data_IF_949498230629
#
_entry.id   IF_949498230629
#
_cell.length_a   1.000
_cell.length_b   1.000
_cell.length_c   1.000
_cell.angle_alpha   90.00
_cell.angle_beta   90.00
_cell.angle_gamma   90.00
#
_symmetry.space_group_name_H-M   'P 1'
#
loop_
_entity.id
_entity.type
_entity.pdbx_description
1 polymer ?
#
# COMPACT_ATOMS: atom_id res chain seq x y z
N UNK A 1 -15.93 -0.88 43.61
CA UNK A 1 -14.77 -1.71 43.82
C UNK A 1 -13.29 -1.20 44.40
N UNK A 2 -13.10 -1.75 45.17
CA UNK A 2 -11.42 -1.54 45.96
C UNK A 2 -10.93 -1.71 44.03
N UNK A 3 -9.74 -0.18 44.31
CA UNK A 3 -8.73 -0.27 43.47
C UNK A 3 -7.38 -1.02 43.39
N UNK A 4 -7.81 -2.35 44.48
CA UNK A 4 -6.69 -3.43 44.31
C UNK A 4 -7.73 -4.31 43.05
N UNK A 5 -8.86 -4.75 43.37
CA UNK A 5 -9.75 -5.21 42.56
C UNK A 5 -9.90 -4.83 40.86
N UNK A 6 -9.89 -3.69 40.51
CA UNK A 6 -9.39 -2.65 39.44
C UNK A 6 -8.38 -3.43 38.74
N UNK A 7 -7.02 -2.87 39.53
CA UNK A 7 -6.31 -3.78 38.82
C UNK A 7 -5.74 -4.76 38.90
N UNK A 8 -6.53 -5.70 39.79
CA UNK A 8 -6.20 -7.39 39.65
C UNK A 8 -7.11 -7.00 38.17
N UNK A 9 -8.10 -6.88 37.41
CA UNK A 9 -8.78 -7.30 36.75
C UNK A 9 -8.20 -6.51 35.24
N UNK A 10 -7.65 -5.33 35.55
CA UNK A 10 -7.21 -5.12 34.63
C UNK A 10 -5.27 -6.25 34.26
N UNK A 11 -4.93 -6.30 35.49
CA UNK A 11 -3.51 -7.42 34.84
C UNK A 11 -4.29 -8.69 34.14
N UNK A 12 -5.00 -8.86 34.74
CA UNK A 12 -5.51 -10.51 34.59
C UNK A 12 -5.67 -10.08 32.75
N UNK A 13 -6.61 -9.14 32.17
CA UNK A 13 -6.63 -9.13 30.92
C UNK A 13 -5.13 -8.70 30.39
N UNK A 14 -4.25 -7.72 30.85
CA UNK A 14 -3.08 -7.26 29.90
C UNK A 14 -2.57 -8.70 30.14
N UNK A 15 -2.31 -9.77 31.50
CA UNK A 15 -1.52 -10.79 30.54
C UNK A 15 -2.34 -11.99 29.55
N UNK A 16 -3.61 -11.99 29.19
CA UNK A 16 -4.30 -12.18 28.66
C UNK A 16 -4.18 -12.07 27.17
N UNK A 17 -4.26 -10.92 27.07
CA UNK A 17 -3.51 -10.14 25.59
C UNK A 17 -2.29 -10.26 25.40
N UNK A 18 -1.66 -10.50 26.66
CA UNK A 18 0.34 -10.84 26.63
C UNK A 18 0.57 -11.85 25.72
N UNK A 19 -0.19 -12.76 26.37
CA UNK A 19 -0.27 -14.30 25.77
C UNK A 19 -1.10 -14.77 24.22
N UNK A 20 -1.92 -14.09 24.25
CA UNK A 20 -2.78 -14.10 23.08
C UNK A 20 -1.85 -13.37 22.35
N UNK A 21 -1.05 -12.23 22.01
CA UNK A 21 -0.14 -11.52 21.70
C UNK A 21 0.96 -12.51 21.36
N UNK A 22 1.50 -13.10 22.34
CA UNK A 22 2.97 -13.89 22.15
C UNK A 22 2.69 -14.99 21.08
N UNK A 23 1.15 -16.22 21.36
CA UNK A 23 0.82 -16.96 20.72
C UNK A 23 0.66 -16.63 19.17
N UNK A 24 0.07 -15.60 18.80
CA UNK A 24 -0.39 -14.89 17.79
C UNK A 24 0.73 -14.64 16.79
N UNK A 25 1.92 -13.98 17.23
CA UNK A 25 3.06 -14.00 16.70
C UNK A 25 4.13 -14.98 16.52
N UNK A 26 3.90 -16.88 17.22
CA UNK A 26 4.51 -17.59 17.52
C UNK A 26 3.85 -18.22 16.30
N UNK A 27 2.38 -18.48 15.77
CA UNK A 27 1.90 -19.52 15.03
C UNK A 27 1.38 -18.87 13.75
N UNK A 28 1.38 -17.01 13.59
CA UNK A 28 0.79 -16.47 12.68
C UNK A 28 1.63 -16.25 11.65
N UNK A 29 2.55 -15.34 12.27
CA UNK A 29 3.40 -13.95 11.64
C UNK A 29 4.75 -14.79 11.11
N UNK A 30 5.12 -15.54 11.95
CA UNK A 30 6.71 -15.97 11.75
C UNK A 30 6.79 -17.61 11.96
N UNK A 31 6.14 -18.64 11.13
CA UNK A 31 6.06 -19.80 10.84
C UNK A 31 7.32 -20.38 10.08
N UNK A 32 8.09 -18.91 9.33
CA UNK A 32 9.22 -19.36 8.67
C UNK A 32 10.28 -18.56 8.62
N UNK A 33 10.26 -18.00 9.90
CA UNK A 33 11.73 -16.97 10.32
C UNK A 33 12.92 -17.46 10.61
N UNK A 34 14.20 -17.68 10.13
CA UNK A 34 14.88 -18.85 10.92
C UNK A 34 15.55 -17.93 12.16
N UNK A 35 15.44 -16.68 12.46
CA UNK A 35 16.22 -15.85 13.49
C UNK A 35 14.78 -15.52 14.73
N UNK A 36 15.33 -16.32 15.54
CA UNK A 36 14.32 -16.23 16.73
C UNK A 36 15.26 -15.10 17.70
N UNK A 37 14.96 -14.04 17.64
CA UNK A 37 15.03 -13.08 18.51
C UNK A 37 14.16 -13.03 19.33
N UNK A 38 13.70 -13.61 20.66
CA UNK A 38 12.96 -13.49 21.87
C UNK A 38 12.45 -12.09 21.76
N UNK A 39 13.29 -11.38 22.18
CA UNK A 39 13.24 -9.38 22.32
C UNK A 39 11.98 -9.19 21.22
N UNK A 40 12.75 -9.32 20.15
CA UNK A 40 11.17 -8.69 19.50
C UNK A 40 10.37 -9.41 19.33
N UNK A 41 10.18 -10.50 19.67
CA UNK A 41 9.04 -10.69 20.16
C UNK A 41 7.88 -10.63 21.56
N UNK A 42 9.34 -10.18 22.24
CA UNK A 42 8.98 -10.03 23.68
C UNK A 42 8.49 -8.09 23.55
N UNK A 43 8.64 -7.48 22.44
CA UNK A 43 8.97 -6.17 22.38
C UNK A 43 7.23 -5.83 21.53
N UNK A 44 6.94 -6.83 20.63
CA UNK A 44 5.90 -6.90 19.90
C UNK A 44 4.32 -6.85 21.05
N UNK A 45 4.86 -8.26 21.55
CA UNK A 45 3.96 -9.02 22.30
C UNK A 45 3.62 -7.70 23.27
N UNK A 46 4.13 -7.02 24.15
CA UNK A 46 4.21 -5.94 25.28
C UNK A 46 3.16 -4.85 24.78
N UNK A 47 3.79 -4.36 23.32
CA UNK A 47 3.14 -3.53 22.36
C UNK A 47 1.58 -3.60 22.19
N UNK A 48 1.60 -4.72 21.56
CA UNK A 48 0.17 -4.87 21.19
C UNK A 48 -0.60 -5.45 22.63
N UNK A 49 -0.53 -6.15 23.38
CA UNK A 49 -0.86 -5.86 24.72
C UNK A 49 -1.25 -4.46 25.67
N UNK A 50 -0.30 -3.70 25.45
CA UNK A 50 -0.57 -2.15 25.71
C UNK A 50 -1.56 -1.59 24.74
N UNK A 51 -1.65 -2.06 23.70
CA UNK A 51 -2.82 -1.24 22.53
C UNK A 51 -4.08 -1.96 22.73
N UNK A 52 -4.35 -3.31 23.49
CA UNK A 52 -5.63 -3.70 23.67
C UNK A 52 -6.05 -3.29 25.28
N UNK A 53 -5.20 -2.85 26.16
CA UNK A 53 -5.50 -2.73 27.31
C UNK A 53 -6.14 -1.09 27.20
N UNK A 54 -5.59 -0.61 26.26
CA UNK A 54 -6.04 1.18 25.69
C UNK A 54 -7.20 1.20 25.32
N UNK A 55 -7.71 0.00 24.56
CA UNK A 55 -9.17 -0.18 23.28
C UNK A 55 -9.63 -0.92 24.89
N UNK A 56 -9.27 -1.29 25.32
CA UNK A 56 -10.34 -1.89 27.01
C UNK A 56 -10.88 -1.26 27.59
N UNK A 57 -9.76 -0.06 28.01
CA UNK A 57 -10.14 0.77 29.00
C UNK A 57 -11.50 1.46 28.34
N UNK A 58 -11.27 1.96 27.32
CA UNK A 58 -12.62 2.85 26.24
C UNK A 58 -13.75 1.88 26.65
N UNK A 59 -13.18 0.90 26.52
CA UNK A 59 -14.79 -0.12 26.29
C UNK A 59 -15.44 -0.19 27.77
N UNK A 60 -14.28 -0.08 28.46
CA UNK A 60 -14.48 0.13 30.39
C UNK A 60 -15.64 1.72 30.67
N UNK A 61 -15.22 2.76 29.60
CA UNK A 61 -15.49 3.94 29.86
C UNK A 61 -17.30 3.94 29.39
N UNK A 62 -16.88 3.82 28.04
CA UNK A 62 -18.43 3.97 27.66
C UNK A 62 -19.27 2.81 28.28
N UNK A 63 -19.05 1.44 28.48
CA UNK A 63 -19.69 0.78 29.41
C UNK A 63 -20.38 1.11 30.87
N UNK A 64 -19.47 1.75 31.52
CA UNK A 64 -19.47 2.60 32.52
C UNK A 64 -19.27 1.66 33.71
N UNK A 65 -18.09 0.56 33.48
CA UNK A 65 -17.28 -0.39 34.10
C UNK A 65 -15.93 0.03 34.41
N UNK A 66 -15.38 -0.20 36.34
CA UNK A 66 -14.41 -0.02 36.68
C UNK A 66 -14.79 1.55 37.65
N UNK A 67 -14.25 1.75 38.67
CA UNK A 67 -13.90 3.03 38.95
C UNK A 67 -13.32 4.27 38.31
N UNK A 68 -13.91 5.12 38.30
CA UNK A 68 -12.97 6.65 37.36
C UNK A 68 -12.31 7.08 37.64
N UNK A 69 -11.63 6.90 39.05
CA UNK A 69 -10.28 7.33 39.60
C UNK A 69 -9.26 6.14 39.01
N UNK A 70 -10.00 4.79 39.16
CA UNK A 70 -8.75 3.96 38.65
C UNK A 70 -8.46 3.55 37.04
N UNK A 71 -9.80 4.08 36.38
CA UNK A 71 -9.39 4.14 35.26
C UNK A 71 -8.51 5.02 34.86
N UNK A 72 -8.58 6.11 35.09
CA UNK A 72 -8.11 7.53 35.06
C UNK A 72 -6.66 7.46 35.06
N UNK A 73 -6.34 6.60 36.10
CA UNK A 73 -4.73 6.34 36.21
C UNK A 73 -4.12 5.02 35.62
N UNK A 74 -4.75 4.14 35.18
CA UNK A 74 -4.31 2.82 34.21
C UNK A 74 -3.97 3.78 33.11
N UNK A 75 -5.30 4.09 32.75
CA UNK A 75 -5.36 4.94 31.20
C UNK A 75 -3.70 5.75 31.05
N UNK A 76 -4.18 6.75 32.11
CA UNK A 76 -2.57 7.09 31.90
C UNK A 76 -1.36 6.58 31.88
N UNK A 77 -1.15 5.41 32.70
CA UNK A 77 -0.15 4.39 33.00
C UNK A 77 0.24 4.04 31.72
N UNK A 78 -0.93 3.59 30.94
CA UNK A 78 -0.75 2.56 29.69
C UNK A 78 -0.73 3.71 28.49
N UNK A 79 -0.69 4.85 28.75
CA UNK A 79 -0.46 6.03 27.73
C UNK A 79 1.20 6.10 28.33
N UNK A 80 1.62 6.30 28.68
CA UNK A 80 3.14 6.60 28.90
C UNK A 80 3.90 5.48 28.69
N UNK A 81 3.82 3.91 28.97
CA UNK A 81 4.31 2.87 28.49
C UNK A 81 4.71 2.61 27.14
N UNK A 82 3.17 2.79 26.17
CA UNK A 82 2.48 3.02 25.17
C UNK A 82 3.98 3.93 24.45
N UNK A 83 3.64 5.35 24.57
CA UNK A 83 4.49 6.34 23.95
C UNK A 83 6.10 5.93 24.15
N UNK A 84 6.63 6.04 25.35
CA UNK A 84 8.09 5.24 25.42
C UNK A 84 7.96 3.98 24.68
N UNK A 85 7.19 3.32 24.36
CA UNK A 85 7.82 1.78 23.69
C UNK A 85 7.88 2.00 22.00
N UNK A 86 6.94 3.34 21.41
CA UNK A 86 6.77 3.01 20.51
C UNK A 86 7.89 4.48 19.67
N UNK A 87 8.20 5.57 20.85
CA UNK A 87 8.88 6.85 20.62
C UNK A 87 10.51 6.32 20.78
N UNK A 88 11.29 5.52 21.79
CA UNK A 88 12.43 5.24 22.26
C UNK A 88 12.97 3.69 21.76
N UNK A 89 11.81 2.77 22.46
CA UNK A 89 12.14 1.59 22.59
C UNK A 89 12.47 0.81 20.97
N UNK A 90 10.92 1.10 20.26
CA UNK A 90 10.68 0.21 19.15
C UNK A 90 12.27 1.16 17.83
N UNK A 91 12.19 2.66 17.71
CA UNK A 91 13.01 2.75 16.81
C UNK A 91 14.77 2.70 17.18
N UNK A 92 15.13 2.54 18.06
CA UNK A 92 15.95 1.78 18.93
C UNK A 92 16.64 0.50 17.85
N UNK A 93 15.28 -0.62 18.47
CA UNK A 93 15.70 -2.25 18.02
C UNK A 93 15.55 -1.92 16.09
N UNK A 94 14.50 -0.97 15.55
CA UNK A 94 14.67 -1.03 13.96
C UNK A 94 16.19 -0.73 13.71
N UNK A 95 16.70 0.27 14.26
CA UNK A 95 17.84 0.75 13.61
C UNK A 95 18.74 -0.29 13.99
N UNK A 96 18.97 -1.09 15.69
CA UNK A 96 20.01 -1.86 15.45
C UNK A 96 19.88 -3.24 14.66
N UNK A 97 18.51 -3.32 14.26
CA UNK A 97 18.92 -4.19 13.06
C UNK A 97 19.28 -4.10 12.04
N UNK A 98 18.68 -3.18 11.19
CA UNK A 98 18.82 -2.45 10.13
C UNK A 98 20.67 -2.44 10.13
N UNK A 99 21.27 -1.97 11.32
CA UNK A 99 22.62 -2.02 11.46
C UNK A 99 23.66 -2.92 11.44
N UNK A 100 22.98 -3.63 12.18
CA UNK A 100 23.37 -5.31 12.27
C UNK A 100 23.62 -6.62 10.24
N UNK A 101 22.18 -6.20 9.72
CA UNK A 101 21.96 -6.79 8.82
C UNK A 101 23.01 -6.16 7.47
N UNK A 102 23.80 -4.75 7.37
CA UNK A 102 24.55 -4.13 6.98
C UNK A 102 25.63 -4.71 6.78
N UNK A 103 26.05 -5.29 5.74
CA UNK A 103 27.54 -6.04 5.46
C UNK A 103 28.80 -5.45 5.78
N UNK A 104 28.75 -4.26 5.33
CA UNK A 104 30.02 -3.21 4.73
C UNK A 104 30.02 -2.56 6.82
N UNK A 105 29.10 -2.63 7.32
CA UNK A 105 30.21 -2.35 9.20
C UNK A 105 30.42 -3.14 9.67
N UNK A 106 31.32 -2.56 10.52
CA UNK A 106 32.16 -3.16 10.95
C UNK A 106 31.40 -3.73 12.40
N UNK A 107 31.58 -4.80 12.42
CA UNK A 107 30.97 -5.21 14.13
C UNK A 107 31.15 -4.37 15.50
N UNK A 108 31.92 -4.04 15.65
CA UNK A 108 32.28 -2.97 16.60
C UNK A 108 31.68 -1.22 16.62
N UNK A 109 31.26 -1.11 15.38
CA UNK A 109 30.91 0.16 15.05
C UNK A 109 29.93 0.37 15.03
N UNK A 110 28.31 -0.98 14.98
CA UNK A 110 27.56 -1.10 14.89
C UNK A 110 26.38 -0.68 16.20
N UNK A 111 26.95 -0.74 16.99
CA UNK A 111 26.16 -0.08 18.46
C UNK A 111 26.80 1.15 18.59
N UNK A 112 27.74 1.90 18.41
CA UNK A 112 27.75 3.09 18.40
C UNK A 112 27.01 4.00 17.32
N UNK A 113 27.15 3.65 16.11
CA UNK A 113 26.46 3.81 14.90
C UNK A 113 24.80 3.94 15.23
N UNK A 114 24.04 2.63 15.74
CA UNK A 114 22.76 2.81 16.28
C UNK A 114 22.69 3.83 16.87
N UNK A 115 23.21 4.20 18.76
CA UNK A 115 22.81 5.43 19.03
C UNK A 115 22.44 6.88 18.22
N UNK A 116 23.76 7.11 17.57
CA UNK A 116 23.84 8.15 16.54
C UNK A 116 22.28 7.94 16.00
N UNK A 117 22.36 7.38 15.08
CA UNK A 117 20.89 7.68 14.65
C UNK A 117 19.63 7.27 15.55
N UNK A 118 19.85 6.55 16.36
CA UNK A 118 18.43 6.79 17.18
C UNK A 118 18.50 8.02 17.81
N UNK A 119 19.65 8.83 18.37
CA UNK A 119 19.43 10.55 18.48
C UNK A 119 19.02 11.31 17.42
N UNK A 120 19.67 11.11 16.25
CA UNK A 120 19.02 11.69 15.13
C UNK A 120 17.83 11.66 14.84
N UNK A 121 16.66 10.26 14.73
CA UNK A 121 15.33 9.83 15.03
C UNK A 121 14.95 11.01 15.79
N UNK A 122 15.22 10.94 17.07
CA UNK A 122 14.63 11.68 17.93
C UNK A 122 14.96 13.26 17.71
N UNK A 123 15.87 13.79 17.12
CA UNK A 123 16.09 14.99 17.35
C UNK A 123 15.07 15.32 15.78
N UNK A 124 14.66 14.62 15.10
CA UNK A 124 13.76 14.94 13.96
C UNK A 124 12.13 14.62 14.05
N UNK A 125 12.32 13.37 14.59
CA UNK A 125 10.89 13.11 15.42
C UNK A 125 10.27 14.89 16.37
N UNK A 126 11.12 15.03 16.64
CA UNK A 126 10.64 16.22 17.95
C UNK A 126 10.66 17.82 16.74
N UNK A 127 11.71 17.97 15.96
CA UNK A 127 11.18 19.01 14.60
C UNK A 127 10.14 18.94 13.91
N UNK A 128 9.71 17.80 13.56
CA UNK A 128 8.56 17.30 12.86
C UNK A 128 7.34 17.25 13.20
N UNK A 129 6.83 17.59 14.27
CA UNK A 129 5.85 18.07 15.31
C UNK A 129 6.06 19.79 15.52
N UNK A 130 6.65 20.27 15.43
CA UNK A 130 6.72 22.00 15.56
C UNK A 130 6.31 22.50 14.62
N UNK A 131 5.68 21.77 13.41
CA UNK A 131 4.99 22.93 12.18
C UNK A 131 3.50 22.52 12.55
N UNK A 132 3.03 21.67 13.30
CA UNK A 132 1.60 21.83 13.70
C UNK A 132 0.84 22.36 15.14
N UNK A 133 0.58 23.25 14.62
CA UNK A 133 0.18 24.22 16.00
C UNK A 133 -1.28 23.67 16.93
N UNK A 134 -1.29 22.55 17.33
CA UNK A 134 -2.37 21.92 18.34
C UNK A 134 -1.98 21.85 19.94
N UNK A 135 -1.26 22.96 19.81
CA UNK A 135 -0.56 22.74 21.62
C UNK A 135 -0.95 24.18 22.02
N UNK A 136 -1.74 23.91 23.33
CA UNK A 136 -1.68 25.46 24.30
C UNK A 136 0.04 25.49 24.76
N UNK A 137 0.52 26.43 24.79
CA UNK A 137 1.92 27.14 25.12
C UNK A 137 2.35 26.83 26.57
N UNK A 138 0.89 26.20 27.20
CA UNK A 138 1.15 26.16 29.13
C UNK A 138 1.98 24.82 29.31
N UNK A 139 2.24 23.64 28.50
CA UNK A 139 2.67 22.31 29.11
C UNK A 139 3.96 22.64 28.47
N UNK A 140 4.64 22.08 29.54
CA UNK A 140 6.06 21.71 29.30
C UNK A 140 6.43 20.80 28.32
N UNK A 141 7.93 20.91 27.97
CA UNK A 141 8.41 20.14 26.56
C UNK A 141 7.97 18.42 26.41
N UNK A 142 7.82 18.09 27.85
CA UNK A 142 7.86 16.58 27.84
C UNK A 142 6.87 16.32 28.31
N UNK A 143 5.30 17.08 28.05
CA UNK A 143 4.04 16.96 28.30
C UNK A 143 3.01 15.50 26.95
N UNK A 144 2.65 14.70 27.94
CA UNK A 144 2.09 13.39 27.12
C UNK A 144 0.99 13.59 25.92
N UNK A 145 0.56 14.99 25.98
CA UNK A 145 -0.30 15.54 25.30
C UNK A 145 0.50 16.06 23.83
N UNK A 146 1.65 16.23 24.08
CA UNK A 146 2.49 16.26 22.93
C UNK A 146 3.10 15.86 22.08
N UNK A 147 3.53 14.48 22.86
CA UNK A 147 4.00 13.16 22.25
C UNK A 147 3.04 12.25 21.63
N UNK A 148 1.77 12.22 21.94
CA UNK A 148 0.24 11.92 21.21
C UNK A 148 -0.24 12.51 20.36
N UNK A 149 -0.17 14.11 20.17
CA UNK A 149 -0.11 14.82 18.96
C UNK A 149 0.61 14.50 17.93
N UNK A 150 1.88 14.70 18.81
CA UNK A 150 3.09 14.14 17.54
C UNK A 150 3.03 12.90 16.61
N UNK A 151 2.92 11.45 17.52
CA UNK A 151 2.60 10.27 17.34
C UNK A 151 1.18 10.03 16.59
N UNK A 152 0.14 11.12 16.53
CA UNK A 152 -0.77 11.08 16.02
C UNK A 152 -0.59 11.43 14.58
N UNK A 153 -0.41 12.43 14.19
CA UNK A 153 -0.04 13.23 12.75
C UNK A 153 1.11 12.02 12.25
N UNK A 154 1.90 11.92 12.51
CA UNK A 154 2.81 11.26 11.83
C UNK A 154 2.40 9.60 12.01
N UNK A 155 1.35 9.14 12.63
CA UNK A 155 0.68 7.62 12.25
C UNK A 155 -0.15 7.96 11.25
N UNK A 156 -1.19 8.91 11.30
CA UNK A 156 -2.56 9.06 10.13
C UNK A 156 -1.62 9.49 9.03
N UNK A 157 -0.85 9.73 8.72
CA UNK A 157 -0.14 10.24 7.33
C UNK A 157 0.51 9.23 6.88
N UNK A 158 0.85 8.54 7.85
CA UNK A 158 1.77 7.05 7.12
C UNK A 158 0.37 6.26 6.82
N UNK A 159 -0.79 6.12 7.48
CA UNK A 159 -1.65 5.10 7.50
C UNK A 159 -2.32 5.76 6.38
N UNK A 160 -2.73 7.18 6.19
CA UNK A 160 -3.15 8.04 4.72
C UNK A 160 -2.09 7.41 3.33
N UNK A 161 -0.85 7.37 3.36
CA UNK A 161 0.01 6.65 2.74
C UNK A 161 -0.14 5.20 2.02
N UNK A 162 -0.34 4.84 3.11
CA UNK A 162 -0.82 2.68 3.05
C UNK A 162 -1.78 2.55 2.66
N UNK A 163 -3.14 3.30 2.94
CA UNK A 163 -4.09 3.01 2.57
C UNK A 163 -4.21 3.75 0.92
N UNK A 164 -3.50 4.41 0.66
CA UNK A 164 -3.68 5.02 -0.45
C UNK A 164 -2.79 3.90 -1.40
N UNK A 165 -1.50 3.63 -1.47
CA UNK A 165 -0.58 2.22 -1.98
C UNK A 165 -1.85 1.33 -2.21
N UNK A 166 -2.51 0.89 -1.19
CA UNK A 166 -3.46 -0.61 -1.09
C UNK A 166 -4.54 -0.04 -2.11
N UNK A 167 -5.17 1.17 -2.11
CA UNK A 167 -6.15 1.27 -3.09
C UNK A 167 -5.81 1.16 -4.60
N UNK A 168 -4.67 1.38 -4.81
CA UNK A 168 -4.48 1.88 -6.49
C UNK A 168 -3.53 -0.09 -6.30
N UNK A 169 -2.88 -0.57 -5.61
CA UNK A 169 -2.20 -2.13 -6.00
C UNK A 169 -3.07 -2.87 -6.25
N UNK A 170 -4.37 -2.79 -5.21
CA UNK A 170 -5.29 -3.94 -5.27
C UNK A 170 -5.90 -3.98 -6.74
N UNK A 171 -6.53 -2.84 -6.96
CA UNK A 171 -7.13 -2.77 -8.58
C UNK A 171 -5.94 -3.49 -9.48
N UNK A 172 -5.17 -3.04 -9.26
CA UNK A 172 -3.89 -3.55 -10.59
C UNK A 172 -3.64 -5.41 -10.34
N UNK A 173 -3.91 -5.80 -9.08
CA UNK A 173 -3.66 -7.31 -8.66
C UNK A 173 -4.89 -7.91 -9.10
N UNK A 174 -5.92 -7.34 -8.82
CA UNK A 174 -7.45 -7.91 -9.22
C UNK A 174 -7.47 -7.49 -10.38
N UNK A 175 -7.34 -6.81 -11.21
CA UNK A 175 -7.89 -6.59 -12.43
C UNK A 175 -8.12 -7.79 -13.37
N UNK A 176 -7.89 -8.63 -13.23
CA UNK A 176 -7.70 -10.44 -14.03
C UNK A 176 -8.79 -10.94 -13.42
N UNK A 177 -9.45 -10.33 -12.74
CA UNK A 177 -11.14 -11.12 -12.01
C UNK A 177 -11.90 -9.66 -12.92
N UNK A 178 -11.86 -8.52 -13.08
CA UNK A 178 -13.00 -7.76 -13.43
C UNK A 178 -12.67 -7.54 -15.33
N UNK A 179 -11.49 -7.95 -15.51
CA UNK A 179 -11.44 -8.71 -17.17
C UNK A 179 -12.30 -9.74 -17.48
N UNK A 180 -13.23 -9.26 -19.07
CA UNK A 180 -13.81 -10.68 -19.15
C UNK A 180 -12.64 -11.83 -19.78
N UNK A 181 -12.57 -12.74 -18.96
CA UNK A 181 -12.25 -14.08 -19.70
C UNK A 181 -12.36 -13.90 -21.11
N UNK A 182 -11.20 -13.78 -22.04
CA UNK A 182 -11.46 -13.75 -23.41
C UNK A 182 -10.96 -15.35 -23.81
N UNK A 183 -11.89 -16.08 -24.16
CA UNK A 183 -12.04 -17.45 -24.73
C UNK A 183 -11.17 -17.80 -26.26
N UNK A 184 -10.43 -18.67 -26.12
CA UNK A 184 -9.71 -18.75 -27.32
C UNK A 184 -10.23 -19.06 -28.57
N UNK A 185 -11.76 -19.72 -28.04
CA UNK A 185 -13.05 -19.84 -29.17
C UNK A 185 -13.76 -18.31 -29.83
N UNK A 186 -13.15 -16.92 -28.72
CA UNK A 186 -13.34 -15.88 -29.47
C UNK A 186 -12.34 -15.19 -30.49
N UNK A 187 -11.45 -15.76 -29.77
CA UNK A 187 -9.84 -15.59 -30.97
C UNK A 187 -10.25 -15.66 -32.03
N UNK A 188 -10.28 -17.29 -32.32
CA UNK A 188 -10.74 -17.92 -33.56
C UNK A 188 -11.81 -17.08 -34.56
N UNK A 189 -12.61 -16.72 -33.91
CA UNK A 189 -14.08 -16.56 -34.47
C UNK A 189 -13.37 -14.89 -34.98
N UNK A 190 -12.57 -14.14 -34.01
CA UNK A 190 -12.15 -12.61 -34.50
C UNK A 190 -11.56 -12.99 -35.71
N UNK A 191 -10.12 -13.65 -35.28
CA UNK A 191 -8.83 -13.85 -36.61
C UNK A 191 -9.84 -14.49 -38.08
N UNK A 192 -11.01 -15.42 -37.58
CA UNK A 192 -11.84 -15.54 -39.04
C UNK A 192 -12.38 -14.80 -39.68
N UNK A 193 -13.54 -14.03 -39.18
CA UNK A 193 -14.00 -12.74 -39.33
C UNK A 193 -12.82 -11.65 -40.05
N UNK A 194 -11.32 -11.40 -39.47
CA UNK A 194 -11.13 -10.72 -39.85
C UNK A 194 -9.96 -10.97 -41.49
N UNK A 195 -9.60 -12.19 -41.73
CA UNK A 195 -9.55 -13.29 -43.17
C UNK A 195 -10.60 -13.14 -43.71
N UNK A 196 -12.11 -12.78 -43.23
CA UNK A 196 -13.09 -13.00 -44.32
C UNK A 196 -12.88 -11.55 -44.75
N UNK A 197 -12.70 -10.21 -43.67
CA UNK A 197 -12.72 -9.11 -44.30
C UNK A 197 -11.62 -8.77 -45.41
N UNK A 198 -10.60 -9.14 -45.10
CA UNK A 198 -9.32 -8.89 -45.54
C UNK A 198 -9.47 -9.55 -47.25
N UNK A 199 -10.11 -10.76 -47.44
CA UNK A 199 -10.44 -11.09 -48.69
C UNK A 199 -11.29 -10.18 -49.31
N UNK A 200 -12.59 -10.05 -48.84
CA UNK A 200 -13.54 -8.80 -49.27
C UNK A 200 -12.87 -7.03 -49.61
N UNK A 201 -11.95 -7.03 -49.39
CA UNK A 201 -10.40 -5.92 -49.52
C UNK A 201 -9.94 -6.06 -50.57
N UNK A 202 -9.57 -7.48 -51.12
CA UNK A 202 -8.60 -8.06 -52.21
C UNK A 202 -9.88 -8.08 -53.33
N UNK A 203 -10.70 -8.42 -53.14
CA UNK A 203 -12.06 -8.90 -54.35
C UNK A 203 -12.21 -7.24 -54.87
N UNK A 204 -12.54 -6.63 -53.80
CA UNK A 204 -13.06 -4.89 -54.19
C UNK A 204 -12.02 -4.37 -55.10
N UNK A 205 -10.60 -4.51 -54.49
CA UNK A 205 -9.49 -3.83 -54.76
C UNK A 205 -9.13 -4.48 -56.67
N UNK A 206 -9.22 -5.60 -56.78
CA UNK A 206 -9.39 -6.34 -58.02
C UNK A 206 -10.55 -5.80 -59.04
N UNK A 207 -11.49 -5.48 -58.59
CA UNK A 207 -12.57 -5.06 -59.62
C UNK A 207 -12.54 -3.81 -59.84
N UNK A 208 -11.94 -3.19 -58.60
CA UNK A 208 -11.32 -1.65 -59.00
C UNK A 208 -10.38 -1.43 -59.96
N UNK A 209 -9.34 -2.52 -59.98
CA UNK A 209 -8.16 -2.73 -60.87
C UNK A 209 -8.65 -2.82 -62.02
N UNK A 210 -9.22 -3.88 -62.38
CA UNK A 210 -9.84 -3.91 -63.49
C UNK A 210 -11.43 -3.06 -64.37
N UNK A 211 -11.79 -2.60 -63.56
CA UNK A 211 -12.70 -1.16 -63.53
C UNK A 211 -11.76 0.10 -64.63
N UNK A 212 -10.55 0.28 -64.03
CA UNK A 212 -9.59 1.22 -64.27
C UNK A 212 -8.81 0.63 -65.55
N UNK A 213 -8.70 -0.66 -65.92
CA UNK A 213 -7.87 -1.03 -67.25
C UNK A 213 -9.42 -1.31 -68.10
N UNK A 214 -10.48 -1.19 -67.78
CA UNK A 214 -11.51 -1.17 -68.68
C UNK A 214 -11.86 0.32 -69.46
N UNK A 215 -11.94 0.73 -68.44
CA UNK A 215 -11.50 2.09 -69.27
C UNK A 215 -10.87 2.84 -69.96
N UNK A 216 -8.91 2.62 -69.57
CA UNK A 216 -8.09 2.61 -70.47
C UNK A 216 -8.27 1.89 -71.50
N UNK A 217 -8.69 0.92 -72.06
CA UNK A 217 -8.73 -0.04 -72.73
C UNK A 217 -10.10 0.80 -73.79
N UNK A 218 -11.27 1.19 -73.09
CA UNK A 218 -12.18 1.76 -73.74
C UNK A 218 -11.59 3.07 -74.19
N UNK A 219 -10.78 3.95 -73.59
CA UNK A 219 -10.22 4.73 -73.98
C UNK A 219 -9.63 5.04 -75.45
N UNK A 220 -8.46 4.14 -74.95
CA UNK A 220 -7.60 3.35 -76.63
C UNK A 220 -8.47 3.16 -77.56
N UNK A 221 -9.53 2.38 -77.60
CA UNK A 221 -10.42 1.94 -78.89
C UNK A 221 -11.48 3.12 -79.32
N UNK A 222 -11.70 4.06 -78.80
CA UNK A 222 -12.13 5.51 -78.93
C UNK A 222 -11.50 5.81 -79.74
N UNK A 223 -9.92 6.36 -79.46
CA UNK A 223 -9.21 7.21 -80.00
C UNK A 223 -8.49 6.05 -81.53
N UNK A 224 -8.82 5.16 -81.23
CA UNK A 224 -8.34 4.06 -82.41
C UNK A 224 -9.88 4.59 -83.74
N UNK A 225 -10.83 4.31 -83.50
CA UNK A 225 -11.97 4.38 -83.96
C UNK A 225 -12.24 5.62 -84.44
N UNK A 226 -11.72 6.80 -84.02
CA UNK A 226 -11.34 8.46 -83.86
C UNK A 226 -10.87 8.42 -85.44
N UNK A 227 -9.15 8.00 -85.04
CA UNK A 227 -8.64 8.19 -86.08
C UNK A 227 -9.08 7.41 -87.46
N UNK A 228 -9.79 6.02 -87.75
CA UNK A 228 -9.94 5.69 -88.87
C UNK A 228 -11.52 6.58 -89.53
N UNK A 229 -12.20 7.25 -88.55
CA UNK A 229 -12.99 7.95 -89.24
C UNK A 229 -12.45 9.39 -89.91
N UNK A 230 -11.65 9.69 -89.50
CA UNK A 230 -10.88 10.87 -90.56
C UNK A 230 -10.10 10.79 -91.69
N UNK A 231 -9.25 9.58 -91.69
CA UNK A 231 -8.51 8.78 -93.25
C UNK A 231 -9.67 8.77 -94.20
N UNK A 232 -11.35 8.45 -93.43
CA UNK A 232 -11.55 7.95 -94.87
C UNK A 232 -12.91 9.21 -95.34
N UNK A 233 -12.77 9.89 -94.65
CA UNK A 233 -13.50 11.62 -95.12
C UNK A 233 -12.42 12.11 -96.06
N UNK A 234 -11.42 11.92 -95.89
CA UNK A 234 -10.02 12.68 -96.86
C UNK A 234 -9.84 11.51 -98.33
N UNK A 235 -10.87 10.76 -98.82
CA UNK A 235 -10.56 9.98 -100.36
C UNK A 235 -12.32 10.09 -100.92
N UNK A 236 -12.41 10.82 -100.81
CA UNK A 236 -14.07 11.26 -102.26
C UNK A 236 -13.72 12.58 -102.09
#
# INVERSE_FOLDING_TARGET
MGFLEDTLIIIISQVFFFLGGWVFFVQKLFRDYEVHHRLVQLIFSVTLSLSCTLFELIIFEIVGYLDSSSRYFHWNLALYLILFMVIVILPFYIGYFIMTNVTFVRQKLVRPLTVIIWCVYIYIFWKLGDPFPILSPKHGILSIEQGISRIGVIGVTVMALLSGFGAVNYPYTSMAYFMRPVAPADIQATEKRLMQTMDMILVKKKRIALAKRGVADTGQNKAAVGSRGIWDMLKN
#
